data_IF_460720788521
#
_entry.id   IF_460720788521
#
_cell.length_a   1.000
_cell.length_b   1.000
_cell.length_c   1.000
_cell.angle_alpha   90.00
_cell.angle_beta   90.00
_cell.angle_gamma   90.00
#
_symmetry.space_group_name_H-M   'P 1'
#
loop_
_entity.id
_entity.type
_entity.pdbx_description
1 polymer ?
#
# COMPACT_ATOMS: atom_id res chain seq x y z
N UNK A 1 -8.08 15.78 -7.83
CA UNK A 1 -7.15 14.78 -6.94
C UNK A 1 -6.25 13.52 -8.09
N UNK A 2 -5.26 13.15 -7.76
CA UNK A 2 -4.66 12.66 -8.47
C UNK A 2 -4.95 11.12 -8.10
N UNK A 3 -5.10 10.06 -8.73
CA UNK A 3 -5.68 8.67 -8.14
C UNK A 3 -4.08 8.04 -7.43
N UNK A 4 -4.87 7.28 -6.56
CA UNK A 4 -3.14 6.68 -5.53
C UNK A 4 -3.18 5.76 -6.06
N UNK A 5 -4.08 4.84 -7.25
CA UNK A 5 -3.80 3.49 -7.77
C UNK A 5 -2.99 3.91 -8.85
N UNK A 6 -2.50 5.13 -9.31
CA UNK A 6 -1.35 5.40 -10.59
C UNK A 6 0.51 5.18 -9.45
N UNK A 7 0.85 4.72 -8.12
CA UNK A 7 1.90 4.43 -7.90
C UNK A 7 2.08 3.20 -7.35
N UNK A 8 0.43 2.37 -7.54
CA UNK A 8 0.42 1.00 -6.89
C UNK A 8 1.64 -0.11 -7.96
N UNK A 9 1.71 0.06 -9.43
CA UNK A 9 2.89 -0.52 -9.73
C UNK A 9 4.10 -0.30 -9.11
N UNK A 10 4.31 0.90 -8.68
CA UNK A 10 5.46 1.41 -8.44
C UNK A 10 5.95 0.86 -7.18
N UNK A 11 4.73 0.81 -6.25
CA UNK A 11 4.90 0.91 -4.96
C UNK A 11 4.88 -1.47 -4.91
N UNK A 12 3.74 -2.25 -5.61
CA UNK A 12 4.66 -3.64 -5.85
C UNK A 12 5.19 -3.97 -6.35
N UNK A 13 6.18 -3.49 -7.35
CA UNK A 13 7.75 -3.73 -7.77
C UNK A 13 8.42 -3.28 -6.49
N UNK A 14 8.79 -2.11 -5.92
CA UNK A 14 9.35 -1.77 -4.77
C UNK A 14 9.42 -3.40 -3.95
N UNK A 15 8.13 -3.46 -3.17
CA UNK A 15 7.86 -4.84 -2.09
C UNK A 15 8.35 -5.79 -3.09
N UNK A 16 8.25 -6.62 -4.06
CA UNK A 16 8.65 -7.24 -5.01
C UNK A 16 10.14 -7.05 -4.70
N UNK A 17 10.82 -6.38 -4.99
CA UNK A 17 12.59 -6.03 -4.60
C UNK A 17 13.32 -6.71 -3.58
N UNK A 18 12.23 -6.11 -2.28
CA UNK A 18 12.05 -6.56 -0.82
C UNK A 18 12.15 -7.77 -0.79
N UNK A 19 11.35 -8.50 -1.47
CA UNK A 19 10.61 -9.76 -1.40
C UNK A 19 8.96 -9.53 0.06
N UNK A 20 8.82 -8.33 0.13
CA UNK A 20 7.65 -8.07 1.14
C UNK A 20 6.21 -7.87 0.38
N UNK A 21 6.58 -8.12 -1.10
CA UNK A 21 4.79 -8.66 -1.47
C UNK A 21 4.13 -9.15 -0.95
N UNK A 22 4.53 -10.33 -0.18
CA UNK A 22 3.60 -11.30 0.19
C UNK A 22 3.04 -11.13 1.72
N UNK A 23 3.98 -10.76 2.08
CA UNK A 23 3.91 -10.10 3.67
C UNK A 23 2.96 -8.88 3.82
N UNK A 24 3.25 -8.18 2.95
CA UNK A 24 1.92 -7.24 2.37
C UNK A 24 0.59 -7.18 2.30
N UNK A 25 0.89 -8.13 0.99
CA UNK A 25 -0.35 -8.66 0.59
C UNK A 25 -1.23 -9.21 1.82
N UNK A 26 -0.68 -10.13 2.46
CA UNK A 26 -1.58 -11.06 3.76
C UNK A 26 -1.69 -10.31 4.81
N UNK A 27 -0.90 -9.36 5.82
CA UNK A 27 -1.36 -8.45 5.87
C UNK A 27 -2.31 -7.94 6.00
N UNK A 28 -2.62 -7.04 4.50
CA UNK A 28 -3.71 -6.14 3.97
C UNK A 28 -5.15 -7.05 3.95
N UNK A 29 -4.79 -8.39 3.48
CA UNK A 29 -6.04 -8.97 3.77
C UNK A 29 -6.43 -9.49 4.47
N UNK A 30 -5.42 -9.56 6.01
CA UNK A 30 -6.01 -9.76 7.26
C UNK A 30 -6.64 -8.67 7.86
N UNK A 31 -7.02 -7.79 7.45
CA UNK A 31 -7.80 -6.87 7.79
C UNK A 31 -7.72 -5.66 9.10
N UNK A 32 -7.59 -4.81 9.17
CA UNK A 32 -8.15 -3.50 9.53
C UNK A 32 -7.60 -2.90 11.06
N UNK A 33 -6.72 -3.55 12.04
CA UNK A 33 -6.08 -2.56 13.42
C UNK A 33 -4.80 -2.13 12.27
N UNK A 34 -3.78 -3.37 11.93
CA UNK A 34 -2.60 -2.69 11.43
C UNK A 34 -2.42 -2.10 10.12
N UNK A 35 -3.28 -1.81 9.10
CA UNK A 35 -3.61 -0.98 7.90
C UNK A 35 -3.55 0.38 8.46
N UNK A 36 -4.44 0.14 9.69
CA UNK A 36 -4.63 2.26 10.38
C UNK A 36 -3.31 2.19 10.57
N UNK A 37 -2.80 1.57 11.49
CA UNK A 37 -1.81 1.46 12.42
C UNK A 37 -0.21 2.28 10.98
N UNK A 38 -0.46 1.09 9.84
CA UNK A 38 0.65 1.90 9.09
C UNK A 38 -0.22 3.01 8.18
N UNK A 39 -1.33 3.39 8.02
CA UNK A 39 -1.80 4.66 7.92
C UNK A 39 -1.21 6.02 8.75
N UNK A 40 -1.36 5.37 10.08
CA UNK A 40 -0.82 6.37 10.97
C UNK A 40 0.68 6.79 11.28
N UNK A 41 1.62 5.93 10.60
CA UNK A 41 2.96 5.74 10.94
C UNK A 41 3.22 6.47 9.42
N UNK A 42 2.98 6.53 8.65
CA UNK A 42 2.61 7.03 7.23
C UNK A 42 2.58 9.04 7.90
N UNK A 43 1.92 9.01 8.37
CA UNK A 43 1.25 10.33 8.60
C UNK A 43 2.30 10.93 9.59
N UNK A 44 2.66 10.40 10.13
CA UNK A 44 3.89 10.54 11.21
C UNK A 44 5.35 10.74 10.39
N UNK A 45 5.61 10.06 9.12
CA UNK A 45 6.65 10.19 8.32
C UNK A 45 6.57 11.40 7.50
N UNK A 46 5.23 12.17 7.04
CA UNK A 46 4.87 12.75 6.13
C UNK A 46 6.21 14.33 6.63
N UNK A 47 6.02 14.43 8.13
CA UNK A 47 6.67 15.47 8.84
C UNK A 47 8.55 15.99 8.68
N UNK A 48 8.84 14.07 8.42
CA UNK A 48 10.55 13.95 8.28
C UNK A 48 10.26 13.94 6.47
N UNK A 49 9.33 13.37 5.46
CA UNK A 49 9.56 13.65 3.96
C UNK A 49 8.28 13.77 3.61
N UNK A 50 8.28 15.13 2.86
CA UNK A 50 7.22 15.50 1.78
C UNK A 50 7.56 14.80 1.23
N UNK A 51 6.43 13.79 0.54
CA UNK A 51 6.06 13.17 -0.77
C UNK A 51 4.57 12.61 -1.13
N UNK A 52 4.65 13.09 -2.28
CA UNK A 52 2.80 13.09 -2.61
C UNK A 52 2.41 11.37 -2.76
N UNK A 53 3.78 10.35 -2.65
CA UNK A 53 3.27 8.92 -2.82
C UNK A 53 3.14 8.28 -1.43
N UNK A 54 3.87 9.12 -0.80
CA UNK A 54 3.69 8.55 0.87
C UNK A 54 2.11 8.95 1.10
N UNK A 55 1.48 10.06 0.91
CA UNK A 55 -0.02 10.96 1.50
C UNK A 55 -0.58 10.18 0.20
N UNK A 56 -0.69 9.29 -1.17
CA UNK A 56 -1.05 8.03 -1.53
C UNK A 56 -1.21 7.14 -1.09
N UNK A 57 -0.57 6.46 -0.50
CA UNK A 57 -0.16 5.63 0.48
C UNK A 57 -0.76 5.38 1.51
N UNK A 58 -0.89 6.88 2.32
CA UNK A 58 -1.79 6.96 3.20
C UNK A 58 -3.65 7.06 3.33
N UNK A 59 -3.68 7.46 1.88
CA UNK A 59 -4.98 7.63 1.58
C UNK A 59 -5.68 5.96 1.22
N UNK A 60 -4.38 5.11 0.31
CA UNK A 60 -4.85 3.94 0.23
C UNK A 60 -5.14 2.79 1.27
N UNK A 61 -4.21 3.06 2.43
CA UNK A 61 -4.27 2.05 3.35
C UNK A 61 -6.03 2.38 4.85
N UNK A 62 -6.15 3.60 4.51
CA UNK A 62 -7.53 4.60 5.57
C UNK A 62 -8.44 3.89 4.60
N UNK A 63 -8.26 3.70 3.26
CA UNK A 63 -9.68 3.22 2.80
C UNK A 63 -9.53 1.71 2.58
N UNK A 64 -10.91 0.90 3.42
CA UNK A 64 -10.60 -0.25 3.48
C UNK A 64 -10.92 -1.48 2.09
N UNK A 65 -11.92 -0.48 1.15
CA UNK A 65 -11.87 -0.78 -0.01
C UNK A 65 -10.72 -0.58 -0.58
N UNK A 66 -9.89 0.60 -0.86
CA UNK A 66 -8.52 0.88 -1.63
C UNK A 66 -7.67 -0.08 -1.37
N UNK A 67 -7.35 -0.57 0.03
CA UNK A 67 -6.42 -1.14 0.91
C UNK A 67 -6.29 -2.34 0.14
N UNK A 68 -7.86 -3.56 0.17
CA UNK A 68 -8.22 -4.49 0.16
C UNK A 68 -8.04 -4.96 -1.65
N UNK A 69 -8.68 -3.96 -2.04
CA UNK A 69 -8.17 -3.76 -4.24
C UNK A 69 -6.42 -3.61 -4.10
N UNK A 70 -5.88 -2.89 -3.39
CA UNK A 70 -4.27 -2.79 -3.66
C UNK A 70 -3.64 -4.42 -3.16
N UNK A 71 -4.20 -4.90 -2.07
CA UNK A 71 -3.73 -6.40 -1.31
C UNK A 71 -4.38 -7.34 -3.00
N UNK A 72 -5.57 -6.88 -3.34
CA UNK A 72 -5.75 -7.51 -4.26
C UNK A 72 -4.68 -8.21 -5.59
N UNK A 73 -4.67 -6.45 -6.02
CA UNK A 73 -3.62 -6.07 -6.77
C UNK A 73 -1.97 -6.59 -6.84
N UNK A 74 -1.89 -6.77 -5.46
CA UNK A 74 -0.15 -7.56 -5.20
C UNK A 74 -0.53 -8.72 -5.31
N UNK A 75 -1.20 -9.58 -4.92
CA UNK A 75 -1.70 -11.07 -5.48
C UNK A 75 -1.81 -11.34 -6.78
N UNK A 76 -2.45 -10.26 -7.67
CA UNK A 76 -1.98 -10.71 -9.09
C UNK A 76 -0.87 -10.51 -9.50
N UNK A 77 -0.46 -9.72 -9.40
CA UNK A 77 1.33 -9.19 -10.07
C UNK A 77 1.99 -10.57 -9.48
N UNK A 78 1.87 -11.07 -8.10
CA UNK A 78 2.54 -12.70 -8.35
C UNK A 78 2.15 -13.77 -9.05
N UNK A 79 1.36 -13.61 -10.20
CA UNK A 79 1.30 -14.40 -11.08
C UNK A 79 1.51 -13.51 -12.55
N UNK A 80 2.96 -13.77 -12.96
CA UNK A 80 3.26 -13.67 -14.27
C UNK A 80 1.95 -14.78 -15.27
N UNK A 81 1.36 -14.46 -15.97
CA UNK A 81 1.15 -15.09 -17.31
C UNK A 81 2.34 -15.35 -18.41
#
# INVERSE_FOLDING_TARGET
>A
MKSSREYWPRWAETLRRFQLHEFTASFLEAGSPFALLGAQALYFGRGLIESDQLVALAETLEEEQEARAFASFLVQERMPS
#
